data_IF_966059806224
#
_entry.id   IF_966059806224
#
_cell.length_a   1.000
_cell.length_b   1.000
_cell.length_c   1.000
_cell.angle_alpha   90.00
_cell.angle_beta   90.00
_cell.angle_gamma   90.00
#
_symmetry.space_group_name_H-M   'P 1'
#
loop_
_entity.id
_entity.type
_entity.pdbx_description
1 polymer ?
#
# COMPACT_ATOMS: atom_id res chain seq x y z
N UNK A 1 75.57 50.90 29.48
CA UNK A 1 75.10 49.57 29.09
C UNK A 1 73.61 49.43 29.84
N UNK A 2 72.76 48.78 29.16
CA UNK A 2 71.04 48.66 29.29
C UNK A 2 70.42 47.67 30.28
N UNK A 3 69.47 48.05 30.10
CA UNK A 3 68.44 47.54 30.95
C UNK A 3 67.08 48.47 30.52
N UNK A 4 66.33 47.79 30.14
CA UNK A 4 64.81 47.81 29.69
C UNK A 4 64.12 46.92 30.12
N UNK A 5 62.68 47.60 31.00
CA UNK A 5 61.76 47.14 31.75
C UNK A 5 60.97 45.95 31.20
N UNK A 6 61.03 44.71 32.07
CA UNK A 6 60.18 43.81 32.04
C UNK A 6 58.34 43.90 31.61
N UNK A 7 57.73 43.90 29.73
CA UNK A 7 56.66 44.14 29.41
C UNK A 7 56.40 42.92 29.90
N UNK A 8 55.21 42.66 31.28
CA UNK A 8 55.04 41.07 31.65
C UNK A 8 53.70 40.96 32.19
N UNK A 9 52.71 42.33 32.17
CA UNK A 9 51.53 41.96 33.26
C UNK A 9 50.17 41.72 32.53
N UNK A 10 50.28 42.73 31.06
CA UNK A 10 48.82 43.34 30.51
C UNK A 10 48.26 41.81 29.46
N UNK A 11 49.44 41.15 29.57
CA UNK A 11 48.16 39.37 28.73
C UNK A 11 47.99 38.65 29.32
N UNK A 12 47.83 39.20 30.51
CA UNK A 12 47.14 37.29 31.43
C UNK A 12 45.52 37.62 32.11
N UNK A 13 45.89 38.97 32.64
CA UNK A 13 44.39 39.06 32.82
C UNK A 13 43.31 39.66 31.52
N UNK A 14 44.09 40.25 29.99
CA UNK A 14 43.26 39.86 29.17
C UNK A 14 42.92 39.05 28.49
N UNK A 15 43.38 37.44 29.01
CA UNK A 15 43.40 36.44 28.43
C UNK A 15 42.08 35.80 29.43
N UNK A 16 42.21 36.04 30.87
CA UNK A 16 41.04 35.60 31.63
C UNK A 16 39.75 36.10 31.30
N UNK A 17 39.81 37.24 30.71
CA UNK A 17 38.32 37.84 30.85
C UNK A 17 37.75 37.28 29.36
N UNK A 18 38.52 37.26 28.58
CA UNK A 18 38.02 36.81 26.95
C UNK A 18 37.39 35.39 27.12
N UNK A 19 37.98 34.32 27.57
CA UNK A 19 37.84 32.96 28.15
C UNK A 19 35.96 32.35 28.48
N UNK A 20 35.48 33.49 29.42
CA UNK A 20 34.11 33.81 29.81
C UNK A 20 32.97 34.09 28.69
N UNK A 21 33.51 35.18 28.14
CA UNK A 21 32.96 36.02 26.57
C UNK A 21 32.91 34.64 25.38
N UNK A 22 34.55 33.87 25.21
CA UNK A 22 34.43 32.98 24.35
C UNK A 22 33.12 31.88 24.81
N UNK A 23 33.29 30.89 25.75
CA UNK A 23 32.51 30.31 25.82
C UNK A 23 31.02 31.10 26.08
N UNK A 24 30.47 31.77 26.53
CA UNK A 24 29.35 32.15 26.62
C UNK A 24 28.74 32.38 24.87
N UNK A 25 29.53 32.55 24.14
CA UNK A 25 29.14 32.58 22.72
C UNK A 25 28.99 31.63 22.00
N UNK A 26 30.09 30.32 22.58
CA UNK A 26 29.96 28.93 21.73
C UNK A 26 29.14 28.59 22.44
N UNK A 27 28.36 28.89 23.58
CA UNK A 27 27.47 27.96 24.20
C UNK A 27 26.11 28.61 23.19
N UNK A 28 25.80 29.83 23.20
CA UNK A 28 24.58 30.33 23.26
C UNK A 28 24.48 29.95 21.30
N UNK A 29 25.95 29.95 20.75
CA UNK A 29 25.43 29.30 19.08
C UNK A 29 25.17 27.95 19.21
N UNK A 30 25.67 27.33 19.99
CA UNK A 30 25.16 25.66 20.33
C UNK A 30 23.42 25.29 20.33
N UNK A 31 23.26 26.46 21.29
CA UNK A 31 21.47 26.52 21.70
C UNK A 31 20.94 26.84 20.66
N UNK A 32 21.39 27.80 19.98
CA UNK A 32 21.03 28.49 18.22
C UNK A 32 20.66 27.36 17.19
N UNK A 33 21.76 26.53 17.60
CA UNK A 33 21.74 25.53 16.30
C UNK A 33 20.88 24.02 16.49
N UNK A 34 20.83 23.82 18.29
CA UNK A 34 19.86 22.70 18.44
C UNK A 34 18.35 23.39 18.25
N UNK A 35 18.45 24.77 18.51
CA UNK A 35 16.87 25.11 17.95
C UNK A 35 16.39 25.42 16.25
N UNK A 36 17.24 25.71 15.87
CA UNK A 36 17.45 25.89 14.26
C UNK A 36 17.10 24.30 13.95
N UNK A 37 17.46 23.02 14.64
CA UNK A 37 17.46 21.72 14.24
C UNK A 37 16.03 21.27 14.43
N UNK A 38 15.49 21.62 15.47
CA UNK A 38 14.02 21.29 15.82
C UNK A 38 13.22 21.90 14.78
N UNK A 39 13.70 23.22 14.64
CA UNK A 39 12.32 23.70 13.54
C UNK A 39 12.45 23.02 12.08
N UNK A 40 13.38 22.59 11.79
CA UNK A 40 13.45 21.60 10.57
C UNK A 40 12.84 19.99 10.74
N UNK A 41 13.00 19.62 11.97
CA UNK A 41 12.95 18.37 12.00
C UNK A 41 11.18 18.23 12.14
N UNK A 42 10.16 19.50 12.38
CA UNK A 42 9.06 19.29 12.66
C UNK A 42 7.91 19.41 11.89
N UNK A 43 8.70 19.02 10.67
CA UNK A 43 7.66 18.98 9.02
C UNK A 43 7.55 17.45 8.69
N UNK A 44 7.53 16.57 9.18
CA UNK A 44 6.55 15.26 9.31
C UNK A 44 5.29 15.64 9.46
N UNK A 45 4.71 16.10 7.97
CA UNK A 45 3.33 16.28 8.12
C UNK A 45 3.16 14.83 7.47
N UNK A 46 2.41 13.90 8.70
CA UNK A 46 1.37 13.11 8.43
C UNK A 46 0.40 13.33 7.52
N UNK A 47 0.28 14.05 6.45
CA UNK A 47 -1.16 13.96 5.39
C UNK A 47 -1.24 12.61 5.09
N UNK A 48 -2.12 11.67 6.03
CA UNK A 48 -2.34 10.74 5.85
C UNK A 48 -1.40 9.77 5.02
N UNK A 49 -0.65 8.98 5.13
CA UNK A 49 0.17 8.09 4.56
C UNK A 49 -0.48 6.69 4.28
N UNK A 50 -0.37 6.57 3.20
CA UNK A 50 -1.14 5.36 2.54
C UNK A 50 -2.59 5.34 2.27
N UNK A 51 -3.56 4.41 2.91
CA UNK A 51 -5.11 4.55 2.11
C UNK A 51 -5.91 5.59 2.24
N UNK A 52 -5.64 6.15 3.78
CA UNK A 52 -6.22 7.83 4.46
C UNK A 52 -5.63 8.81 2.89
N UNK A 53 -5.71 8.34 1.94
CA UNK A 53 -5.56 9.59 0.92
C UNK A 53 -6.46 9.38 -0.21
N UNK A 54 -7.66 8.09 -0.22
CA UNK A 54 -8.45 7.80 -0.46
C UNK A 54 -9.88 8.95 0.50
N UNK A 55 -10.06 9.94 -0.18
CA UNK A 55 -11.11 10.20 -0.02
C UNK A 55 -12.75 9.52 -0.46
N UNK A 56 -13.22 9.43 -1.13
CA UNK A 56 -14.02 8.70 -2.15
C UNK A 56 -13.83 7.21 -2.99
N UNK A 57 -14.53 6.34 -2.20
CA UNK A 57 -14.90 4.92 -2.75
C UNK A 57 -16.10 4.74 -3.60
N UNK A 58 -15.98 4.75 -5.14
CA UNK A 58 -17.23 4.07 -5.89
C UNK A 58 -17.18 2.85 -6.00
N UNK A 59 -18.13 1.95 -5.33
CA UNK A 59 -18.31 0.91 -5.66
C UNK A 59 -19.19 0.58 -6.92
N UNK A 60 -19.23 -0.22 -8.20
CA UNK A 60 -19.84 -0.34 -9.01
C UNK A 60 -20.03 -1.86 -9.15
N UNK A 61 -21.01 -2.63 -8.40
CA UNK A 61 -21.48 -3.52 -8.68
C UNK A 61 -22.50 -4.36 -10.02
N UNK A 62 -21.49 -4.85 -11.00
CA UNK A 62 -22.71 -5.95 -11.51
C UNK A 62 -23.07 -7.10 -10.93
N UNK A 63 -24.89 -7.35 -11.15
CA UNK A 63 -25.54 -8.29 -10.55
C UNK A 63 -25.54 -9.51 -11.46
N UNK A 64 -25.62 -10.69 -11.41
CA UNK A 64 -26.17 -11.68 -11.72
C UNK A 64 -24.83 -12.23 -12.18
N UNK A 65 -23.48 -12.36 -12.05
CA UNK A 65 -22.20 -12.56 -13.11
C UNK A 65 -21.54 -12.99 -11.77
N UNK A 66 -20.88 -14.55 -12.24
CA UNK A 66 -20.02 -14.88 -11.59
C UNK A 66 -18.77 -14.54 -11.78
N UNK A 67 -17.26 -14.70 -10.57
CA UNK A 67 -15.81 -14.46 -11.40
C UNK A 67 -15.39 -15.01 -12.22
N UNK A 68 -16.11 -16.10 -12.67
CA UNK A 68 -15.69 -16.91 -14.20
C UNK A 68 -16.52 -16.28 -15.12
N UNK A 69 -17.25 -15.89 -15.19
CA UNK A 69 -17.97 -14.75 -16.22
C UNK A 69 -17.24 -14.22 -16.55
N UNK A 70 -16.42 -13.18 -15.93
CA UNK A 70 -15.37 -12.11 -16.39
C UNK A 70 -14.92 -12.61 -16.60
N UNK A 71 -13.57 -13.54 -15.79
CA UNK A 71 -12.47 -13.61 -15.24
C UNK A 71 -11.62 -15.33 -15.41
N UNK A 72 -12.82 -15.93 -15.72
CA UNK A 72 -12.81 -17.67 -15.54
C UNK A 72 -11.49 -18.21 -16.45
N UNK A 73 -10.53 -17.11 -17.29
CA UNK A 73 -10.22 -17.75 -18.57
C UNK A 73 -8.83 -16.36 -18.59
N UNK A 74 -8.78 -15.67 -17.50
CA UNK A 74 -7.63 -14.20 -17.37
C UNK A 74 -6.74 -15.04 -16.74
N UNK A 75 -5.32 -14.57 -17.34
CA UNK A 75 -3.98 -14.85 -16.90
C UNK A 75 -4.07 -14.49 -15.40
N UNK A 76 -3.64 -15.34 -14.84
CA UNK A 76 -3.35 -15.84 -13.39
C UNK A 76 -4.58 -15.60 -12.46
N UNK A 77 -5.64 -15.93 -12.56
CA UNK A 77 -6.94 -16.44 -11.86
C UNK A 77 -6.65 -17.82 -11.80
N UNK A 78 -6.64 -18.50 -10.81
CA UNK A 78 -7.68 -19.39 -10.51
C UNK A 78 -8.73 -20.48 -11.47
N UNK A 79 -9.87 -19.95 -11.99
CA UNK A 79 -10.61 -19.85 -12.95
C UNK A 79 -11.17 -20.80 -13.21
N UNK A 80 -11.19 -21.65 -14.65
CA UNK A 80 -11.78 -23.05 -14.59
C UNK A 80 -10.56 -24.04 -14.97
N UNK A 81 -10.81 -25.10 -14.53
CA UNK A 81 -9.65 -26.05 -14.14
C UNK A 81 -9.84 -26.58 -15.77
N UNK A 82 -8.17 -26.70 -16.02
CA UNK A 82 -7.65 -27.39 -17.41
C UNK A 82 -6.82 -28.61 -17.32
N UNK A 83 -7.16 -29.41 -17.91
CA UNK A 83 -5.95 -30.27 -18.46
C UNK A 83 -5.61 -30.33 -19.56
N UNK A 84 -4.51 -30.55 -20.47
CA UNK A 84 -3.91 -30.40 -21.53
C UNK A 84 -4.38 -29.28 -22.42
N UNK A 85 -4.50 -27.75 -22.06
CA UNK A 85 -5.11 -27.10 -22.45
C UNK A 85 -6.81 -27.02 -22.92
N UNK A 86 -7.95 -28.23 -22.24
CA UNK A 86 -8.96 -28.49 -22.62
C UNK A 86 -9.35 -28.07 -20.79
N UNK A 87 -10.70 -27.31 -21.11
CA UNK A 87 -11.80 -27.74 -19.87
C UNK A 87 -11.75 -28.58 -18.99
N UNK A 88 -11.94 -29.00 -17.81
CA UNK A 88 -12.23 -30.30 -17.10
C UNK A 88 -13.56 -30.06 -16.50
N UNK A 89 -14.22 -28.50 -15.76
CA UNK A 89 -15.18 -28.35 -15.35
C UNK A 89 -16.23 -28.90 -16.51
N UNK A 90 -17.74 -29.26 -16.01
CA UNK A 90 -18.23 -29.26 -16.44
C UNK A 90 -20.02 -29.51 -15.96
N UNK A 91 -20.58 -29.01 -16.50
CA UNK A 91 -22.23 -29.46 -16.11
C UNK A 91 -22.74 -30.57 -16.33
N UNK A 92 -22.94 -31.19 -16.04
CA UNK A 92 -23.97 -32.74 -17.03
C UNK A 92 -25.12 -31.82 -17.28
N UNK A 93 -25.27 -32.65 -18.66
CA UNK A 93 -26.89 -32.68 -19.10
C UNK A 93 -27.01 -33.72 -19.46
N UNK A 94 -28.69 -34.29 -18.73
CA UNK A 94 -29.02 -35.32 -18.28
C UNK A 94 -29.53 -35.61 -19.57
N UNK A 95 -30.71 -34.07 -20.17
CA UNK A 95 -31.22 -34.50 -21.24
C UNK A 95 -30.53 -34.89 -22.85
N UNK A 96 -29.33 -34.28 -23.13
CA UNK A 96 -28.76 -34.28 -24.24
C UNK A 96 -27.46 -35.29 -24.17
N UNK A 97 -27.43 -36.05 -22.44
CA UNK A 97 -26.39 -37.33 -22.23
C UNK A 97 -24.76 -36.23 -22.89
N UNK A 98 -24.72 -35.43 -22.76
CA UNK A 98 -23.69 -34.48 -22.60
C UNK A 98 -22.79 -33.85 -21.44
N UNK A 99 -21.99 -33.08 -21.34
CA UNK A 99 -21.18 -32.14 -20.48
C UNK A 99 -21.21 -30.81 -21.14
N UNK A 100 -22.09 -29.97 -20.54
CA UNK A 100 -21.60 -28.70 -20.46
C UNK A 100 -20.40 -27.93 -20.31
N UNK A 101 -19.37 -27.64 -20.63
CA UNK A 101 -18.22 -27.04 -20.94
C UNK A 101 -18.65 -25.66 -20.90
N UNK A 102 -17.37 -24.69 -20.01
CA UNK A 102 -17.41 -23.31 -20.11
C UNK A 102 -17.10 -22.94 -21.73
N UNK A 103 -18.19 -21.77 -21.94
CA UNK A 103 -18.01 -20.94 -23.39
C UNK A 103 -17.72 -20.01 -23.53
N UNK A 104 -17.38 -19.18 -24.52
CA UNK A 104 -18.30 -17.79 -24.58
C UNK A 104 -18.73 -17.11 -25.11
N UNK A 105 -19.83 -16.50 -24.67
CA UNK A 105 -20.96 -16.27 -25.37
C UNK A 105 -20.73 -14.49 -25.65
N UNK A 106 -20.78 -14.06 -26.67
CA UNK A 106 -21.34 -12.83 -27.38
C UNK A 106 -22.63 -11.84 -27.03
N UNK A 107 -23.70 -12.37 -26.40
CA UNK A 107 -24.26 -11.40 -26.03
C UNK A 107 -24.65 -10.86 -25.47
N UNK A 108 -24.98 -9.60 -25.84
CA UNK A 108 -24.85 -8.50 -24.71
C UNK A 108 -25.81 -8.73 -24.10
N UNK A 109 -26.74 -9.11 -24.24
CA UNK A 109 -27.97 -9.41 -23.15
C UNK A 109 -27.87 -11.01 -22.83
N UNK A 110 -28.20 -11.76 -21.16
CA UNK A 110 -28.67 -13.02 -21.08
C UNK A 110 -29.12 -12.68 -19.62
N UNK A 111 -29.93 -14.15 -19.85
CA UNK A 111 -30.76 -14.27 -18.74
C UNK A 111 -30.48 -14.82 -17.44
N UNK A 112 -28.95 -15.44 -17.46
CA UNK A 112 -28.07 -15.57 -16.38
C UNK A 112 -28.85 -17.50 -16.26
N UNK A 113 -28.38 -18.21 -15.35
CA UNK A 113 -29.33 -19.14 -14.48
C UNK A 113 -29.64 -18.53 -13.31
N UNK A 114 -30.62 -19.84 -12.68
CA UNK A 114 -31.38 -19.88 -11.24
C UNK A 114 -30.37 -18.83 -10.20
N UNK A 115 -30.66 -17.77 -9.41
CA UNK A 115 -29.70 -17.33 -8.84
C UNK A 115 -30.34 -16.87 -7.27
N UNK A 116 -31.28 -17.68 -7.21
CA UNK A 116 -31.88 -17.63 -5.62
C UNK A 116 -30.92 -18.49 -4.65
N UNK A 117 -30.90 -18.41 -3.48
CA UNK A 117 -30.18 -18.69 -2.25
C UNK A 117 -30.83 -20.30 -2.17
N UNK A 118 -31.50 -21.17 -2.42
CA UNK A 118 -32.24 -22.28 -2.86
C UNK A 118 -31.50 -23.28 -3.74
N UNK A 119 -30.85 -22.45 -4.91
CA UNK A 119 -29.99 -23.00 -5.77
C UNK A 119 -29.12 -23.06 -5.94
N UNK A 120 -28.37 -22.41 -4.84
CA UNK A 120 -26.98 -22.67 -4.85
C UNK A 120 -26.26 -24.13 -4.44
N UNK A 121 -26.80 -24.76 -3.29
CA UNK A 121 -26.50 -25.80 -2.84
C UNK A 121 -26.65 -26.94 -3.83
N UNK A 122 -27.79 -27.10 -4.39
CA UNK A 122 -28.24 -27.93 -5.70
C UNK A 122 -26.52 -27.54 -6.72
N UNK A 123 -26.36 -26.26 -7.26
CA UNK A 123 -25.20 -26.12 -8.00
C UNK A 123 -23.36 -26.10 -7.49
N UNK A 124 -23.64 -26.23 -6.03
CA UNK A 124 -22.03 -26.70 -5.83
C UNK A 124 -22.27 -28.34 -5.73
N UNK A 125 -23.35 -28.86 -5.47
CA UNK A 125 -22.70 -29.78 -5.19
C UNK A 125 -21.83 -30.74 -4.21
N UNK A 126 -22.33 -30.13 -3.00
CA UNK A 126 -20.96 -30.49 -2.17
C UNK A 126 -19.58 -30.08 -2.68
N UNK A 127 -19.70 -29.25 -3.01
CA UNK A 127 -17.81 -28.89 -3.89
C UNK A 127 -17.69 -29.50 -5.52
N UNK A 128 -18.44 -30.26 -6.01
CA UNK A 128 -17.99 -31.05 -7.35
C UNK A 128 -17.96 -29.82 -7.85
N UNK A 129 -19.01 -29.08 -7.99
CA UNK A 129 -19.08 -28.20 -8.55
C UNK A 129 -19.76 -28.35 -10.43
N UNK A 130 -21.20 -29.29 -10.58
CA UNK A 130 -21.17 -29.97 -11.10
C UNK A 130 -22.95 -30.08 -10.87
N UNK A 131 -23.76 -29.20 -10.47
CA UNK A 131 -25.12 -29.51 -9.93
C UNK A 131 -26.27 -28.61 -10.98
#
# INVERSE_FOLDING_TARGET
>A
MQALPVRGSLNRVLRQKRYPLVVLFLGLLLLVIAGLGWLVSHRQSSAGAGIHKIKHVVIIMQENRSFDSYFGTYPGADGFPRKNGSFTACVPDPEQNTCLLPYHNHADVNLGGPHLAENVAPAVNGGKMNG
#
